data_IF_610033065529
#
_entry.id   IF_610033065529
#
_cell.length_a   1.000
_cell.length_b   1.000
_cell.length_c   1.000
_cell.angle_alpha   90.00
_cell.angle_beta   90.00
_cell.angle_gamma   90.00
#
_symmetry.space_group_name_H-M   'P 1'
#
loop_
_entity.id
_entity.type
_entity.pdbx_description
1 polymer ?
#
# COMPACT_ATOMS: atom_id res chain seq x y z
N UNK A 1 -0.70 11.03 13.19
CA UNK A 1 -1.19 11.51 12.39
C UNK A 1 -3.07 11.43 11.92
N UNK A 2 -3.13 12.31 11.14
CA UNK A 2 -4.79 12.40 10.69
C UNK A 2 -5.00 11.95 9.54
N UNK A 3 -5.38 11.31 8.76
CA UNK A 3 -5.44 10.99 7.38
C UNK A 3 -7.14 11.39 7.28
N UNK A 4 -7.79 12.13 6.18
CA UNK A 4 -9.06 12.00 5.79
C UNK A 4 -9.63 12.16 4.44
N UNK A 5 -10.43 11.39 4.25
CA UNK A 5 -11.11 11.18 2.42
C UNK A 5 -12.75 12.03 2.69
N UNK A 6 -12.64 12.95 1.81
CA UNK A 6 -13.89 13.46 1.37
C UNK A 6 -14.76 12.28 0.51
N UNK A 7 -15.88 12.38 0.64
CA UNK A 7 -16.77 11.24 -0.39
C UNK A 7 -17.88 11.93 -0.57
N UNK A 8 -18.55 11.22 -1.34
CA UNK A 8 -19.90 11.31 -1.87
C UNK A 8 -20.32 9.64 -2.33
N UNK A 9 -21.88 10.11 -2.63
CA UNK A 9 -22.25 8.83 -3.85
C UNK A 9 -21.23 8.51 -5.16
N UNK A 10 -20.79 9.46 -5.44
CA UNK A 10 -19.99 9.26 -6.89
C UNK A 10 -18.89 9.07 -6.55
N UNK A 11 -17.97 8.92 -5.62
CA UNK A 11 -16.78 8.53 -5.20
C UNK A 11 -16.79 7.55 -5.27
N UNK A 12 -15.88 6.80 -6.06
CA UNK A 12 -14.89 5.10 -6.63
C UNK A 12 -13.61 5.87 -5.87
N UNK A 13 -13.37 4.71 -5.06
CA UNK A 13 -12.40 3.89 -4.67
C UNK A 13 -11.52 3.53 -5.62
N UNK A 14 -10.07 4.15 -5.22
CA UNK A 14 -9.44 3.77 -6.06
C UNK A 14 -8.64 1.99 -5.74
N UNK A 15 -8.79 1.24 -6.88
CA UNK A 15 -8.87 0.03 -6.47
C UNK A 15 -7.54 -0.75 -7.50
N UNK A 16 -6.83 -1.41 -7.02
CA UNK A 16 -5.81 -2.19 -8.07
C UNK A 16 -6.10 -2.27 -9.35
N UNK A 17 -7.10 -2.42 -10.08
CA UNK A 17 -7.68 -2.30 -11.33
C UNK A 17 -7.93 -0.70 -12.15
N UNK A 18 -7.69 0.29 -11.07
CA UNK A 18 -7.65 1.51 -11.54
C UNK A 18 -5.83 2.05 -11.84
N UNK A 19 -4.98 1.29 -11.17
CA UNK A 19 -3.59 1.39 -11.37
C UNK A 19 -2.96 0.86 -12.24
N UNK A 20 -3.66 -1.11 -12.97
CA UNK A 20 -3.66 -0.92 -14.21
C UNK A 20 -4.10 -0.72 -15.32
N UNK A 21 -5.58 0.22 -15.38
CA UNK A 21 -6.05 0.31 -16.14
C UNK A 21 -6.14 2.23 -16.83
N UNK A 22 -4.89 2.43 -15.68
CA UNK A 22 -4.88 4.52 -16.17
C UNK A 22 -5.98 5.04 -15.67
N UNK A 23 -6.85 4.20 -15.09
CA UNK A 23 -8.20 5.52 -14.85
C UNK A 23 -8.00 6.39 -13.92
N UNK A 24 -9.11 7.42 -14.23
CA UNK A 24 -8.78 8.64 -13.95
C UNK A 24 -9.61 8.61 -11.96
N UNK A 25 -9.50 8.56 -11.11
CA UNK A 25 -10.51 8.67 -9.95
C UNK A 25 -11.04 9.84 -10.13
N UNK A 26 -12.82 9.22 -9.75
CA UNK A 26 -13.63 9.96 -9.74
C UNK A 26 -13.94 10.43 -8.44
N UNK A 27 -13.74 12.12 -8.39
CA UNK A 27 -14.00 13.01 -7.75
C UNK A 27 -14.91 13.14 -6.93
N UNK A 28 -15.56 13.40 -5.78
CA UNK A 28 -16.58 13.85 -4.81
C UNK A 28 -17.04 15.26 -5.71
N UNK A 29 -18.23 14.78 -6.14
CA UNK A 29 -18.67 15.99 -7.05
C UNK A 29 -19.32 17.53 -6.00
N UNK A 30 -20.07 16.87 -4.81
CA UNK A 30 -20.50 17.53 -3.82
C UNK A 30 -19.31 18.00 -2.87
N UNK A 31 -18.10 17.40 -2.97
CA UNK A 31 -16.85 18.54 -2.55
C UNK A 31 -16.47 19.25 -3.46
N UNK A 32 -16.21 18.59 -4.98
CA UNK A 32 -15.45 19.30 -5.35
C UNK A 32 -15.57 20.54 -6.28
N UNK A 33 -17.27 20.04 -6.87
CA UNK A 33 -18.01 21.40 -7.30
C UNK A 33 -17.21 21.90 -8.65
N UNK A 34 -16.73 21.15 -9.99
CA UNK A 34 -16.45 21.67 -10.72
C UNK A 34 -15.05 22.61 -10.31
N UNK A 35 -14.38 22.17 -9.32
CA UNK A 35 -12.81 22.79 -8.66
C UNK A 35 -13.08 24.07 -8.14
N UNK A 36 -14.61 24.70 -7.47
CA UNK A 36 -14.65 24.95 -6.78
C UNK A 36 -14.41 24.94 -5.22
N UNK A 37 -14.62 24.21 -5.38
CA UNK A 37 -14.62 22.95 -3.83
C UNK A 37 -12.45 23.08 -3.50
N UNK A 38 -12.20 22.64 -2.61
CA UNK A 38 -11.25 22.83 -1.42
C UNK A 38 -10.91 22.68 -0.34
N UNK A 39 -9.81 22.47 0.19
CA UNK A 39 -8.98 22.22 1.40
C UNK A 39 -8.22 23.12 1.63
N UNK A 40 -7.84 23.78 2.73
CA UNK A 40 -7.15 24.58 3.67
C UNK A 40 -6.73 24.08 4.52
N UNK A 41 -5.60 24.04 5.03
CA UNK A 41 -4.73 23.81 5.85
C UNK A 41 -3.61 25.08 6.51
N UNK A 42 -4.10 24.89 7.27
CA UNK A 42 -3.25 26.27 8.20
C UNK A 42 -2.76 25.71 9.60
N UNK A 43 -1.68 26.00 9.91
CA UNK A 43 -1.03 26.17 10.99
C UNK A 43 -0.74 27.32 12.42
N UNK A 44 -1.57 27.68 13.24
CA UNK A 44 -0.94 28.86 14.19
C UNK A 44 -1.09 28.01 15.91
N UNK A 45 0.01 28.51 16.22
CA UNK A 45 0.17 28.53 17.45
C UNK A 45 -0.25 27.39 18.65
N UNK A 46 0.31 26.29 17.79
CA UNK A 46 0.46 24.97 17.90
C UNK A 46 -0.70 23.98 17.30
N UNK A 47 -1.99 25.10 16.72
CA UNK A 47 -2.96 24.76 16.10
C UNK A 47 -3.25 24.13 14.71
N UNK A 48 -3.98 23.18 13.80
CA UNK A 48 -3.92 23.45 12.97
C UNK A 48 -5.48 22.97 12.78
N UNK A 49 -6.16 24.01 11.75
CA UNK A 49 -7.31 24.29 11.47
C UNK A 49 -7.01 23.34 9.91
N UNK A 50 -7.96 22.68 9.72
CA UNK A 50 -8.99 22.18 8.63
C UNK A 50 -9.84 22.86 8.20
N UNK A 51 -9.73 23.38 7.34
CA UNK A 51 -11.28 23.99 6.55
C UNK A 51 -11.71 23.26 5.12
N UNK A 52 -12.26 22.56 5.42
CA UNK A 52 -13.11 21.91 4.15
C UNK A 52 -14.70 22.70 3.01
N UNK A 53 -14.00 23.26 2.11
CA UNK A 53 -15.46 23.83 1.40
C UNK A 53 -15.57 23.15 -0.04
N UNK A 54 -17.04 23.46 -0.31
CA UNK A 54 -17.50 22.98 -1.58
C UNK A 54 -17.92 24.08 -2.78
N UNK A 55 -17.41 25.22 -2.13
CA UNK A 55 -17.59 26.53 -2.91
C UNK A 55 -19.17 26.45 -3.22
N UNK A 56 -19.42 27.81 -3.66
CA UNK A 56 -20.51 28.54 -4.59
C UNK A 56 -21.14 27.53 -5.81
N UNK A 57 -22.62 27.72 -5.21
CA UNK A 57 -23.60 26.31 -6.56
C UNK A 57 -24.88 26.59 -6.29
N UNK A 58 -25.39 26.88 -7.79
CA UNK A 58 -27.00 26.85 -7.65
C UNK A 58 -27.45 25.76 -6.94
N UNK A 59 -28.60 25.18 -7.02
CA UNK A 59 -29.14 23.65 -6.55
C UNK A 59 -30.35 24.39 -6.82
N UNK A 60 -30.76 22.99 -7.45
CA UNK A 60 -32.75 22.96 -8.36
C UNK A 60 -33.29 22.58 -6.84
N UNK A 61 -34.64 22.55 -7.26
CA UNK A 61 -35.83 22.10 -6.07
C UNK A 61 -35.36 20.12 -5.94
N UNK A 62 -35.36 20.15 -4.50
CA UNK A 62 -35.31 18.78 -4.58
C UNK A 62 -34.19 17.82 -5.11
N UNK A 63 -32.86 18.98 -5.06
CA UNK A 63 -31.53 18.63 -5.03
C UNK A 63 -31.28 18.03 -3.85
N UNK A 64 -30.78 16.73 -3.48
CA UNK A 64 -29.73 16.41 -2.30
C UNK A 64 -28.15 16.31 -2.78
N UNK A 65 -27.43 17.12 -1.62
CA UNK A 65 -25.67 16.80 -1.95
C UNK A 65 -25.80 16.02 -0.60
N UNK A 66 -24.45 14.94 -0.79
CA UNK A 66 -24.33 14.11 0.19
C UNK A 66 -22.43 14.62 0.37
N UNK A 67 -22.14 14.86 1.70
CA UNK A 67 -21.14 15.44 2.31
C UNK A 67 -21.03 14.32 3.52
N UNK A 68 -19.81 13.51 2.49
CA UNK A 68 -19.43 12.09 3.81
C UNK A 68 -17.94 12.80 3.56
N UNK A 69 -17.23 12.78 5.12
CA UNK A 69 -15.91 12.99 5.46
C UNK A 69 -15.67 11.27 6.24
N UNK A 70 -14.29 10.74 5.93
CA UNK A 70 -13.53 9.43 6.45
C UNK A 70 -12.53 9.71 7.42
N UNK A 71 -11.99 9.47 8.80
CA UNK A 71 -11.00 10.16 9.45
C UNK A 71 -10.68 8.50 9.74
N UNK A 72 -9.35 8.49 9.74
CA UNK A 72 -8.11 7.52 9.99
C UNK A 72 -7.42 8.13 10.85
N UNK A 73 -7.15 7.88 12.19
CA UNK A 73 -6.13 8.59 13.07
C UNK A 73 -5.26 7.59 13.24
N UNK A 74 -3.85 7.90 12.94
CA UNK A 74 -2.26 7.49 12.58
C UNK A 74 -1.34 7.97 13.57
N UNK A 75 -0.34 7.37 13.55
CA UNK A 75 -0.28 5.94 14.08
C UNK A 75 -0.94 5.75 15.21
N UNK A 76 -0.97 4.97 15.57
CA UNK A 76 -1.66 4.48 16.93
C UNK A 76 -0.45 4.14 17.77
N UNK A 77 0.61 3.48 16.99
CA UNK A 77 2.18 3.40 17.01
C UNK A 77 3.27 4.29 16.90
N UNK A 78 4.06 5.26 17.87
CA UNK A 78 4.69 6.36 17.75
C UNK A 78 5.45 5.72 16.51
N UNK A 79 6.39 6.94 15.57
CA UNK A 79 7.16 6.72 14.50
C UNK A 79 8.82 7.51 14.69
N UNK A 80 9.40 6.16 14.76
CA UNK A 80 10.71 7.19 15.01
C UNK A 80 10.89 7.52 13.36
N UNK A 81 10.93 8.82 13.59
CA UNK A 81 11.06 9.48 12.15
C UNK A 81 12.09 9.52 11.22
N UNK A 82 13.13 9.79 12.43
CA UNK A 82 14.75 9.18 11.93
C UNK A 82 15.08 7.97 11.22
N UNK A 83 14.54 6.93 11.81
CA UNK A 83 14.70 5.90 11.18
C UNK A 83 13.32 5.34 10.05
N UNK A 84 12.78 5.97 9.77
CA UNK A 84 12.22 5.97 8.94
C UNK A 84 12.50 6.59 7.78
N UNK A 85 13.37 7.83 7.58
CA UNK A 85 13.74 8.54 6.97
C UNK A 85 15.29 8.00 6.12
N UNK A 86 15.70 7.36 7.14
CA UNK A 86 17.02 7.11 6.96
C UNK A 86 17.08 5.14 6.42
N UNK A 87 15.63 4.58 6.51
CA UNK A 87 15.29 3.29 5.44
C UNK A 87 15.13 3.22 4.44
N UNK A 88 15.79 2.52 3.11
CA UNK A 88 16.01 2.56 1.91
C UNK A 88 16.03 1.04 1.53
N UNK A 89 15.11 0.64 0.84
CA UNK A 89 15.01 -0.28 0.55
C UNK A 89 15.13 -0.60 -1.02
N UNK A 90 15.94 -1.61 -1.08
CA UNK A 90 16.62 -2.42 -2.71
C UNK A 90 15.70 -3.20 -2.95
N UNK A 91 14.21 -3.23 -3.57
CA UNK A 91 13.43 -3.91 -4.26
C UNK A 91 14.13 -4.90 -5.00
N UNK A 92 14.63 -6.27 -5.03
CA UNK A 92 15.64 -6.90 -6.14
C UNK A 92 16.59 -7.35 -5.44
N UNK A 93 16.44 -8.96 -5.70
CA UNK A 93 17.32 -9.77 -5.26
C UNK A 93 18.68 -9.82 -6.09
N UNK A 94 20.06 -9.53 -5.04
CA UNK A 94 20.95 -9.01 -6.02
C UNK A 94 21.91 -9.41 -5.04
N UNK A 95 23.64 -9.04 -5.03
CA UNK A 95 24.64 -9.40 -3.70
C UNK A 95 24.39 -8.38 -3.07
N UNK A 96 24.94 -8.64 -1.56
CA UNK A 96 24.46 -7.83 -0.85
C UNK A 96 25.66 -6.72 -0.44
N UNK A 97 26.70 -6.78 -1.47
CA UNK A 97 27.76 -5.44 -1.61
C UNK A 97 27.07 -4.07 -2.68
N UNK A 98 26.32 -4.67 -3.56
CA UNK A 98 25.33 -4.07 -4.55
C UNK A 98 24.33 -3.60 -3.48
N UNK A 99 23.77 -3.76 -2.63
CA UNK A 99 22.64 -3.37 -1.89
C UNK A 99 23.09 -2.19 -0.64
N UNK A 100 24.75 -2.49 -0.49
CA UNK A 100 25.56 -1.09 -0.05
C UNK A 100 25.68 -0.03 -0.86
N UNK A 101 25.97 -0.32 -1.81
CA UNK A 101 26.80 0.78 -3.37
C UNK A 101 25.07 1.31 -3.65
N UNK A 102 23.96 0.84 -3.79
CA UNK A 102 22.87 1.70 -3.53
C UNK A 102 22.27 2.32 -2.53
N UNK A 103 23.50 2.62 -1.40
CA UNK A 103 22.83 3.00 -0.37
C UNK A 103 21.36 2.27 0.88
N UNK A 104 21.52 1.31 0.24
CA UNK A 104 20.16 0.57 1.01
C UNK A 104 20.48 0.16 2.46
N UNK A 105 19.62 0.33 3.19
CA UNK A 105 19.75 -0.64 4.56
C UNK A 105 18.54 -1.82 4.26
N UNK A 106 17.75 -1.80 3.78
CA UNK A 106 16.60 -3.07 3.53
C UNK A 106 16.70 -3.75 2.23
N UNK A 107 17.19 -5.16 2.21
CA UNK A 107 16.80 -5.73 0.69
C UNK A 107 15.39 -6.73 0.65
N UNK A 108 14.56 -6.35 0.01
CA UNK A 108 13.33 -6.59 -0.19
C UNK A 108 13.43 -7.97 -1.57
N UNK A 109 13.89 -8.72 -1.16
CA UNK A 109 13.79 -10.27 -1.75
C UNK A 109 12.30 -10.56 -2.70
N UNK A 110 12.17 -10.06 -3.52
CA UNK A 110 11.05 -10.53 -4.67
C UNK A 110 11.47 -11.91 -5.02
N UNK A 111 10.54 -13.02 -5.32
CA UNK A 111 10.26 -13.79 -5.82
C UNK A 111 11.14 -14.55 -7.00
N UNK A 112 11.06 -15.83 -7.58
CA UNK A 112 11.34 -15.86 -9.13
C UNK A 112 13.16 -15.61 -8.69
N UNK A 113 13.59 -16.33 -7.92
CA UNK A 113 15.32 -16.20 -8.00
C UNK A 113 15.87 -17.62 -7.41
N UNK A 114 17.28 -17.79 -7.34
CA UNK A 114 17.76 -19.32 -6.67
C UNK A 114 17.30 -18.97 -5.44
N UNK A 115 17.14 -17.91 -3.91
CA UNK A 115 17.03 -17.97 -3.31
C UNK A 115 15.36 -18.31 -2.32
N UNK A 116 14.92 -17.33 -3.23
CA UNK A 116 12.95 -17.05 -2.67
C UNK A 116 12.64 -17.60 -4.30
N UNK A 117 12.67 -19.04 -5.25
CA UNK A 117 12.10 -19.07 -6.54
C UNK A 117 10.44 -19.34 -6.36
N UNK A 118 9.70 -18.89 -5.17
CA UNK A 118 8.15 -19.03 -5.28
C UNK A 118 7.43 -18.08 -4.45
N UNK A 119 6.79 -17.70 -4.82
CA UNK A 119 6.09 -16.65 -4.22
C UNK A 119 5.21 -17.06 -3.27
N UNK A 120 5.12 -16.59 -2.00
CA UNK A 120 4.79 -16.91 -0.51
C UNK A 120 4.85 -17.96 -0.65
N UNK A 121 6.09 -18.96 -0.81
CA UNK A 121 6.78 -20.29 -0.40
C UNK A 121 7.88 -20.18 -0.04
N UNK A 122 8.35 -19.37 0.79
CA UNK A 122 10.30 -19.08 0.92
C UNK A 122 10.83 -20.15 1.84
N UNK A 123 10.04 -21.87 1.75
CA UNK A 123 10.82 -22.90 2.45
C UNK A 123 11.56 -23.89 1.35
N UNK A 124 11.65 -23.40 -0.03
CA UNK A 124 12.42 -24.27 -0.71
C UNK A 124 14.01 -24.12 -0.31
N UNK A 125 14.50 -23.26 -0.64
CA UNK A 125 16.03 -23.65 -0.54
C UNK A 125 16.33 -22.49 1.19
N UNK A 126 16.31 -23.20 1.78
CA UNK A 126 16.19 -22.62 3.26
C UNK A 126 17.51 -22.25 3.30
N UNK A 127 18.54 -23.15 3.33
CA UNK A 127 20.44 -23.23 3.48
C UNK A 127 20.77 -22.13 2.29
N UNK A 128 19.90 -21.92 1.57
CA UNK A 128 20.86 -20.43 0.56
C UNK A 128 20.08 -18.77 1.30
N UNK A 129 18.61 -19.19 1.74
CA UNK A 129 18.80 -18.17 2.50
C UNK A 129 19.09 -17.89 3.32
N UNK A 130 19.35 -18.56 4.54
CA UNK A 130 19.96 -18.44 5.76
C UNK A 130 21.52 -17.04 5.58
N UNK A 131 22.14 -18.14 4.18
CA UNK A 131 23.37 -17.70 3.78
C UNK A 131 23.42 -16.34 3.36
N UNK A 132 22.81 -16.02 2.50
CA UNK A 132 22.58 -14.54 2.13
C UNK A 132 21.46 -14.20 2.80
N UNK A 133 20.59 -14.11 4.03
CA UNK A 133 20.52 -13.36 5.04
C UNK A 133 22.00 -13.35 6.22
N UNK A 134 22.75 -13.97 6.72
CA UNK A 134 23.87 -14.29 7.53
C UNK A 134 24.87 -13.23 7.19
N UNK A 135 25.11 -12.87 5.74
CA UNK A 135 26.11 -11.72 4.87
C UNK A 135 25.15 -10.66 5.29
N UNK A 136 24.25 -10.52 4.55
CA UNK A 136 23.68 -9.26 4.72
C UNK A 136 23.25 -8.43 6.03
N UNK A 137 23.13 -9.54 7.76
CA UNK A 137 23.39 -9.00 8.27
C UNK A 137 24.77 -8.82 9.46
N UNK A 138 25.74 -9.49 8.93
CA UNK A 138 27.06 -9.20 8.82
C UNK A 138 27.65 -7.95 8.14
N UNK A 139 26.30 -7.13 7.79
CA UNK A 139 27.11 -5.73 6.95
C UNK A 139 26.21 -5.05 7.20
N UNK A 140 24.79 -4.86 8.16
CA UNK A 140 24.30 -4.62 8.66
C UNK A 140 23.17 -3.78 8.15
N UNK A 141 22.64 -4.54 6.99
CA UNK A 141 21.73 -4.98 6.06
C UNK A 141 20.52 -5.61 6.57
N UNK A 142 19.50 -5.28 6.69
CA UNK A 142 18.00 -6.42 6.68
C UNK A 142 17.21 -7.06 5.55
N UNK A 143 16.90 -8.12 5.50
CA UNK A 143 16.60 -8.50 5.22
C UNK A 143 14.79 -8.93 4.82
N UNK A 144 14.42 -8.63 3.92
CA UNK A 144 12.51 -8.83 3.81
C UNK A 144 12.46 -10.23 2.71
N UNK A 145 11.67 -10.92 3.07
CA UNK A 145 10.90 -11.29 1.77
C UNK A 145 9.69 -10.99 1.54
N UNK A 146 9.66 -10.88 0.06
CA UNK A 146 8.41 -10.33 -0.92
C UNK A 146 7.07 -11.51 -0.14
N UNK A 147 6.05 -10.94 0.42
CA UNK A 147 4.82 -11.93 -0.01
C UNK A 147 3.50 -10.54 -0.51
N UNK A 148 2.99 -11.45 -0.36
CA UNK A 148 1.80 -10.68 -1.20
C UNK A 148 0.54 -11.81 -0.66
N UNK A 149 -0.84 -11.07 -0.40
CA UNK A 149 -1.91 -11.74 0.02
C UNK A 149 -3.39 -12.23 -1.40
N UNK A 150 -2.32 -12.22 -2.40
CA UNK A 150 -3.14 -12.19 -3.46
C UNK A 150 -2.41 -13.64 -4.56
N UNK A 151 -1.64 -14.10 -3.81
CA UNK A 151 -0.66 -15.48 -4.80
C UNK A 151 -0.30 -16.34 -3.70
N UNK A 152 -1.01 -17.52 -4.26
CA UNK A 152 -0.16 -18.85 -3.65
C UNK A 152 0.59 -19.18 -4.65
N UNK A 153 1.86 -19.99 -3.71
CA UNK A 153 2.22 -20.62 -4.77
C UNK A 153 1.84 -21.76 -4.87
N UNK A 154 2.00 -23.16 -6.32
CA UNK A 154 1.43 -24.14 -6.54
C UNK A 154 2.77 -24.93 -5.60
N UNK A 155 3.33 -24.93 -5.30
CA UNK A 155 4.64 -25.81 -4.30
C UNK A 155 4.24 -25.62 -2.48
N UNK A 156 3.11 -24.91 -2.18
CA UNK A 156 2.51 -24.30 -1.14
C UNK A 156 1.49 -26.15 -0.63
N UNK A 157 1.77 -26.42 0.53
CA UNK A 157 1.45 -27.49 0.92
C UNK A 157 -0.40 -27.49 1.16
N UNK A 158 -0.47 -26.57 1.45
CA UNK A 158 -1.66 -25.65 1.87
C UNK A 158 -3.03 -25.48 0.95
N UNK A 159 -2.41 -25.50 -0.74
CA UNK A 159 -2.89 -25.43 -1.85
C UNK A 159 -4.34 -26.10 -2.13
N UNK A 160 -4.44 -27.29 -1.38
CA UNK A 160 -5.33 -28.23 -2.15
C UNK A 160 -6.21 -28.24 -1.04
N UNK A 161 -6.04 -28.22 0.40
CA UNK A 161 -6.71 -27.58 1.27
C UNK A 161 -7.73 -26.24 1.11
N UNK A 162 -6.51 -25.00 0.50
CA UNK A 162 -7.75 -24.04 0.11
C UNK A 162 -8.53 -23.82 -0.97
N UNK A 163 -8.01 -24.69 -1.99
CA UNK A 163 -8.67 -24.98 -3.25
C UNK A 163 -10.01 -25.38 -3.20
N UNK A 164 -10.19 -26.67 -2.02
CA UNK A 164 -11.35 -27.37 -1.57
C UNK A 164 -12.28 -26.11 -1.11
N UNK A 165 -12.83 -25.27 -0.55
CA UNK A 165 -13.07 -24.51 -0.14
C UNK A 165 -13.28 -23.41 -1.77
N UNK A 166 -13.17 -23.47 -2.66
CA UNK A 166 -13.77 -23.00 -4.03
C UNK A 166 -13.60 -21.40 -3.59
N UNK A 167 -14.75 -20.66 -4.02
CA UNK A 167 -14.66 -19.27 -4.33
C UNK A 167 -14.87 -17.97 -3.02
N UNK A 168 -14.62 -18.95 -1.91
CA UNK A 168 -14.65 -18.69 -0.26
C UNK A 168 -13.28 -17.55 0.09
N UNK A 169 -12.79 -18.35 -0.80
CA UNK A 169 -10.85 -18.22 -0.42
C UNK A 169 -10.15 -18.24 -1.97
N UNK A 170 -10.90 -18.48 -2.84
CA UNK A 170 -9.55 -18.44 -4.20
C UNK A 170 -10.69 -17.40 -5.08
N UNK A 171 -10.13 -16.43 -5.99
CA UNK A 171 -10.95 -15.57 -7.07
C UNK A 171 -10.94 -16.58 -8.01
N UNK A 172 -12.14 -16.19 -8.38
CA UNK A 172 -12.46 -16.93 -10.03
C UNK A 172 -11.94 -16.78 -11.40
N UNK A 173 -11.17 -15.84 -11.19
CA UNK A 173 -10.20 -15.72 -12.34
C UNK A 173 -10.54 -14.07 -13.29
N UNK A 174 -11.52 -13.73 -12.59
CA UNK A 174 -12.51 -12.68 -13.72
C UNK A 174 -11.73 -11.64 -13.27
N UNK A 175 -10.70 -11.40 -12.04
CA UNK A 175 -10.64 -10.38 -11.65
C UNK A 175 -10.40 -9.58 -10.85
N UNK A 176 -10.17 -9.05 -9.25
CA UNK A 176 -10.85 -8.52 -8.31
C UNK A 176 -9.97 -6.27 -8.25
#
# INVERSE_FOLDING_TARGET
GLQYVLRDETYERPLNTNFYQAKPLNLPNSWYNNKKGGINITSENGIVNIENYSGERSMKEGETLNFNIRFLITPFKTIDTKEHFNTRFVHKYVPVDSVIKFNGTIVNVHHANEINPYINYPFYNIEKQKAYIEEAHSKGIRVKLYNTIRELSYKAHELFALKSLGDEILNDGKGG
#
